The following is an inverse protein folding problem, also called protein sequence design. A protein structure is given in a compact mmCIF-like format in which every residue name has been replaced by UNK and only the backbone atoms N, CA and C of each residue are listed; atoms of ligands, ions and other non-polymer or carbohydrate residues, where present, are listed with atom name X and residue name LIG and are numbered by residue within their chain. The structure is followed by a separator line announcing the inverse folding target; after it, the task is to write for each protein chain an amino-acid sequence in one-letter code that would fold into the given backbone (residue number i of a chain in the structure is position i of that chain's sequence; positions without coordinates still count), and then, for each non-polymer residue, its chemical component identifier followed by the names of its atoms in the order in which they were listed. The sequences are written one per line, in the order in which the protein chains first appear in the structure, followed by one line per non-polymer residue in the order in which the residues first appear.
data_IF_172301585310
#
_entry.id   IF_172301585310
#
_cell.length_a   1.000
_cell.length_b   1.000
_cell.length_c   1.000
_cell.angle_alpha   90.00
_cell.angle_beta   90.00
_cell.angle_gamma   90.00
#
_symmetry.space_group_name_H-M   'P 1'
#
loop_
_entity.id
_entity.type
_entity.pdbx_description
1 polymer ?
#
# COMPACT_ATOMS: atom_id res chain seq x y z
N UNK A 1 20.65 16.18 38.76
CA UNK A 1 21.04 14.92 37.78
C UNK A 1 21.42 13.89 38.57
N UNK A 2 21.17 12.54 38.30
CA UNK A 2 22.37 11.59 38.95
C UNK A 2 22.76 10.56 38.28
N UNK A 3 24.37 10.45 38.09
CA UNK A 3 24.74 9.73 37.28
C UNK A 3 24.59 8.10 37.43
N UNK A 4 23.62 7.45 36.56
CA UNK A 4 23.74 5.79 37.01
C UNK A 4 25.04 5.07 36.73
N UNK A 5 25.22 4.41 38.01
CA UNK A 5 26.40 3.69 38.15
C UNK A 5 26.79 2.37 36.83
N UNK A 6 25.57 2.40 35.99
CA UNK A 6 25.91 1.64 34.59
C UNK A 6 26.49 2.30 33.34
N UNK A 7 26.71 3.79 33.74
CA UNK A 7 27.12 4.43 32.55
C UNK A 7 28.65 4.55 32.21
N UNK A 8 29.44 3.69 33.51
CA UNK A 8 30.61 3.88 33.48
C UNK A 8 31.28 2.38 32.91
N UNK A 9 30.62 1.20 32.77
CA UNK A 9 30.89 0.27 32.75
C UNK A 9 31.33 -0.13 31.28
N UNK A 10 32.99 0.76 30.69
CA UNK A 10 32.83 0.93 29.58
C UNK A 10 34.60 0.31 29.14
N UNK A 11 34.81 -0.69 29.16
CA UNK A 11 35.84 -1.17 29.31
C UNK A 11 35.93 -2.80 28.16
N UNK A 12 34.69 -3.26 28.36
CA UNK A 12 34.22 -4.53 27.34
C UNK A 12 33.23 -4.67 26.55
N UNK A 13 32.31 -3.74 26.66
CA UNK A 13 30.81 -3.64 26.06
C UNK A 13 31.11 -2.99 24.89
N UNK A 14 32.01 -2.15 24.67
CA UNK A 14 32.20 -1.44 23.06
C UNK A 14 32.53 -2.00 21.74
N UNK A 15 32.44 -3.67 22.22
CA UNK A 15 33.42 -4.38 20.73
C UNK A 15 32.66 -5.88 20.88
N UNK A 16 31.05 -5.94 21.27
CA UNK A 16 30.25 -7.22 20.79
C UNK A 16 29.15 -6.77 19.82
N UNK A 17 29.60 -6.96 18.85
CA UNK A 17 28.49 -6.63 17.19
C UNK A 17 27.18 -7.19 18.14
N UNK A 18 26.47 -5.96 18.19
CA UNK A 18 25.00 -6.36 18.97
C UNK A 18 24.87 -5.80 20.30
N UNK A 19 25.55 -4.85 20.97
CA UNK A 19 25.96 -3.94 22.59
C UNK A 19 25.95 -2.65 22.04
N UNK A 20 26.04 -2.29 20.97
CA UNK A 20 25.75 -0.70 21.43
C UNK A 20 24.39 0.16 21.33
N UNK A 21 23.77 0.97 22.16
CA UNK A 21 22.67 1.26 22.94
C UNK A 21 21.82 1.72 21.84
N UNK A 22 20.65 0.98 21.41
CA UNK A 22 19.52 1.17 20.47
C UNK A 22 18.83 2.47 20.99
N UNK A 23 19.52 3.36 20.21
CA UNK A 23 19.20 4.91 20.29
C UNK A 23 17.77 4.93 19.56
N UNK A 24 16.53 4.65 20.39
CA UNK A 24 15.24 4.89 20.20
C UNK A 24 15.16 6.63 19.83
N UNK A 25 14.48 6.75 18.78
CA UNK A 25 13.92 7.72 18.04
C UNK A 25 13.04 8.25 19.12
N UNK A 26 13.04 9.86 19.45
CA UNK A 26 12.65 10.56 20.32
C UNK A 26 11.08 10.57 20.24
N UNK A 27 10.10 10.77 20.80
CA UNK A 27 8.65 10.56 20.98
C UNK A 27 8.59 12.38 20.45
N UNK A 28 7.50 12.53 18.94
CA UNK A 28 7.29 13.72 18.86
C UNK A 28 6.66 14.50 20.44
N UNK A 29 6.83 15.98 19.94
CA UNK A 29 6.09 16.83 21.08
C UNK A 29 4.52 16.87 20.84
N UNK A 30 3.79 16.45 21.95
CA UNK A 30 2.71 16.49 21.50
C UNK A 30 1.75 17.88 21.34
N UNK A 31 1.01 17.93 19.94
CA UNK A 31 0.25 18.69 19.88
C UNK A 31 -1.10 18.84 20.56
N UNK A 32 -1.69 20.23 20.48
CA UNK A 32 -3.09 20.79 21.19
C UNK A 32 -4.25 19.40 20.88
N UNK A 33 -4.94 19.67 21.63
CA UNK A 33 -5.97 18.16 21.65
C UNK A 33 -6.83 18.71 20.17
N UNK A 34 -6.98 20.03 19.39
CA UNK A 34 -7.49 20.33 18.28
C UNK A 34 -6.82 20.06 17.20
N UNK A 35 -5.60 19.88 17.21
CA UNK A 35 -4.83 19.55 16.52
C UNK A 35 -4.74 17.80 15.75
N UNK A 36 -4.44 16.94 17.50
CA UNK A 36 -5.02 15.90 16.78
C UNK A 36 -6.14 15.35 16.89
N UNK A 37 -7.50 16.02 16.62
CA UNK A 37 -8.18 15.81 15.86
C UNK A 37 -8.14 15.81 14.73
N UNK A 38 -7.74 17.13 13.85
CA UNK A 38 -7.46 17.31 12.86
C UNK A 38 -6.94 16.41 12.20
N UNK A 39 -5.37 16.00 12.94
CA UNK A 39 -4.73 14.63 12.55
C UNK A 39 -5.00 13.53 12.28
N UNK A 40 -6.24 13.05 13.19
CA UNK A 40 -6.62 11.77 13.19
C UNK A 40 -7.56 11.62 12.11
N UNK A 41 -8.39 12.53 11.76
CA UNK A 41 -9.49 12.65 10.24
C UNK A 41 -8.37 12.93 9.22
N UNK A 42 -7.69 13.07 9.16
CA UNK A 42 -6.84 13.54 7.82
C UNK A 42 -5.98 11.89 7.81
N UNK A 43 -5.48 11.50 8.66
CA UNK A 43 -4.72 10.39 8.78
C UNK A 43 -6.10 9.10 8.22
N UNK A 44 -7.40 9.13 8.37
CA UNK A 44 -8.29 8.51 8.00
C UNK A 44 -8.66 8.73 6.70
N UNK A 45 -8.41 10.30 6.32
CA UNK A 45 -8.56 10.24 4.75
C UNK A 45 -7.56 9.69 3.92
N UNK A 46 -6.07 9.97 4.67
CA UNK A 46 -5.14 9.20 3.39
C UNK A 46 -5.01 7.46 3.89
N UNK A 47 -5.77 6.73 4.42
CA UNK A 47 -6.02 5.47 4.61
C UNK A 47 -6.90 5.11 3.68
N UNK A 48 -8.37 5.92 3.45
CA UNK A 48 -9.67 5.62 2.78
C UNK A 48 -8.87 5.52 1.21
N UNK A 49 -7.71 6.60 1.05
CA UNK A 49 -7.06 7.36 -0.83
C UNK A 49 -6.22 5.73 -0.40
N UNK A 50 -5.54 5.47 0.48
CA UNK A 50 -5.07 4.27 0.11
C UNK A 50 -5.49 2.89 -0.09
N UNK A 51 -6.70 2.74 0.29
CA UNK A 51 -7.48 1.47 0.30
C UNK A 51 -7.83 1.42 -1.27
N UNK A 52 -9.00 3.01 -1.79
CA UNK A 52 -9.12 2.80 -3.14
C UNK A 52 -8.29 2.82 -4.26
N UNK A 53 -7.10 3.42 -3.94
CA UNK A 53 -6.02 3.44 -5.00
C UNK A 53 -5.58 1.45 -5.10
N UNK A 54 -5.50 1.05 -3.59
CA UNK A 54 -4.92 0.13 -4.04
C UNK A 54 -5.88 -1.10 -4.59
N UNK A 55 -7.41 -0.72 -4.74
CA UNK A 55 -8.43 -1.66 -5.30
C UNK A 55 -8.56 -1.44 -7.12
N UNK A 56 -7.95 -0.26 -7.12
CA UNK A 56 -7.78 0.19 -8.76
C UNK A 56 -6.77 -1.27 -9.40
N UNK A 57 -6.25 -1.41 -8.65
CA UNK A 57 -4.96 -2.44 -8.83
C UNK A 57 -5.96 -3.55 -9.96
N UNK A 58 -6.98 -4.17 -9.26
CA UNK A 58 -8.10 -5.07 -9.37
C UNK A 58 -8.77 -5.51 -10.64
N UNK A 59 -8.95 -3.94 -11.06
CA UNK A 59 -9.79 -4.04 -12.11
C UNK A 59 -9.92 -2.48 -13.16
N UNK A 60 -9.87 -1.35 -12.29
CA UNK A 60 -10.13 -0.51 -12.98
C UNK A 60 -8.67 -0.05 -13.95
N UNK A 61 -7.53 -0.46 -13.20
CA UNK A 61 -6.08 0.25 -14.16
C UNK A 61 -6.46 -1.36 -15.40
N UNK A 62 -5.92 -2.39 -15.22
CA UNK A 62 -6.28 -3.00 -16.16
C UNK A 62 -7.78 -3.16 -17.48
N UNK A 63 -8.69 -2.72 -16.84
CA UNK A 63 -9.52 -2.51 -18.06
C UNK A 63 -9.28 -1.18 -18.58
N UNK A 64 -9.02 -0.03 -18.01
CA UNK A 64 -8.34 1.01 -18.57
C UNK A 64 -7.43 1.36 -19.90
N UNK A 65 -6.20 0.13 -19.36
CA UNK A 65 -5.56 -0.87 -20.21
C UNK A 65 -5.26 -1.24 -21.64
N UNK A 66 -6.69 -2.13 -21.52
CA UNK A 66 -7.16 -2.85 -21.94
C UNK A 66 -8.02 -1.94 -23.27
N UNK A 67 -8.68 -1.03 -22.46
CA UNK A 67 -9.05 0.39 -23.73
C UNK A 67 -8.44 1.25 -24.32
N UNK A 68 -7.40 1.50 -23.65
CA UNK A 68 -6.54 2.12 -24.54
C UNK A 68 -5.71 1.17 -25.41
N UNK A 69 -5.42 0.11 -25.43
CA UNK A 69 -4.99 -0.81 -26.08
C UNK A 69 -6.27 -1.20 -27.68
N UNK A 70 -7.16 -1.22 -27.28
CA UNK A 70 -7.83 -1.66 -28.24
C UNK A 70 -8.12 0.08 -29.15
N UNK A 71 -8.05 1.07 -28.55
CA UNK A 71 -8.17 2.99 -29.30
C UNK A 71 -6.88 2.50 -30.43
N UNK A 72 -5.50 2.28 -30.04
CA UNK A 72 -4.60 1.92 -30.33
C UNK A 72 -4.62 1.26 -31.82
N UNK A 73 -4.98 0.02 -31.71
CA UNK A 73 -5.15 -0.97 -32.77
C UNK A 73 -6.31 -0.30 -33.49
N UNK A 74 -7.61 0.38 -33.19
CA UNK A 74 -8.89 0.93 -33.89
C UNK A 74 -8.14 1.97 -34.54
N UNK A 75 -7.48 2.61 -34.65
CA UNK A 75 -6.25 3.80 -35.06
C UNK A 75 -5.57 3.56 -36.16
N UNK A 76 -4.84 2.79 -35.94
CA UNK A 76 -3.13 2.21 -36.10
C UNK A 76 -3.51 1.28 -37.18
N UNK A 77 -4.41 0.00 -36.99
CA UNK A 77 -4.71 -1.14 -37.68
C UNK A 77 -4.12 -2.38 -37.03
N UNK A 78 -2.96 -1.66 -35.97
CA UNK A 78 -1.51 -2.86 -35.78
C UNK A 78 -2.76 -3.50 -34.46
N UNK A 79 -2.53 -4.80 -34.64
CA UNK A 79 -2.30 -4.96 -33.07
C UNK A 79 -1.46 -5.37 -32.58
N UNK A 80 0.00 -5.51 -32.52
CA UNK A 80 0.89 -5.64 -32.02
C UNK A 80 1.33 -3.94 -31.89
N UNK A 81 1.13 -2.87 -32.05
CA UNK A 81 1.11 -1.86 -31.55
C UNK A 81 0.12 -1.17 -30.32
N UNK A 82 -0.90 -1.85 -30.76
CA UNK A 82 -2.12 -1.61 -29.40
C UNK A 82 -1.68 -2.17 -28.29
N UNK A 83 -1.32 -3.91 -28.70
CA UNK A 83 -0.46 -4.65 -27.30
C UNK A 83 0.61 -3.73 -26.96
N UNK A 84 1.76 -3.67 -27.09
CA UNK A 84 3.47 -3.05 -27.10
C UNK A 84 1.79 -1.51 -25.46
N UNK A 85 1.64 -1.13 -26.68
CA UNK A 85 1.43 0.32 -25.57
C UNK A 85 0.32 0.43 -24.57
N UNK A 86 -0.42 -1.08 -24.52
CA UNK A 86 -1.52 -1.56 -23.54
C UNK A 86 -0.74 -2.40 -22.42
N UNK A 87 0.03 -2.93 -22.89
CA UNK A 87 0.74 -3.40 -21.53
C UNK A 87 2.36 -2.48 -21.35
N UNK A 88 2.50 -1.54 -22.15
CA UNK A 88 3.26 -0.19 -21.68
C UNK A 88 2.69 0.78 -20.54
N UNK A 89 1.12 1.08 -20.95
CA UNK A 89 0.71 1.78 -20.04
C UNK A 89 0.18 0.51 -18.82
N UNK A 90 -0.61 -0.45 -18.85
CA UNK A 90 -0.63 -1.27 -17.33
C UNK A 90 0.86 -1.81 -16.40
N UNK A 91 1.69 -1.54 -17.28
CA UNK A 91 3.06 -1.57 -16.49
C UNK A 91 3.37 0.00 -15.73
N UNK A 92 2.90 0.74 -16.35
CA UNK A 92 3.30 2.43 -15.90
C UNK A 92 2.54 2.68 -14.81
N UNK A 93 1.14 1.86 -15.02
CA UNK A 93 0.21 2.62 -13.98
C UNK A 93 0.21 1.64 -12.76
N UNK A 94 0.59 0.58 -12.95
CA UNK A 94 0.98 -0.25 -11.90
C UNK A 94 2.17 0.08 -11.30
N UNK A 95 3.69 0.13 -11.64
CA UNK A 95 4.57 0.86 -11.16
C UNK A 95 4.37 1.93 -10.25
N UNK A 96 3.35 3.10 -11.16
CA UNK A 96 3.29 4.81 -10.75
C UNK A 96 2.65 4.41 -9.04
N UNK A 97 1.20 3.66 -9.55
CA UNK A 97 0.55 3.35 -8.75
C UNK A 97 1.43 2.60 -7.36
N UNK A 98 1.90 1.88 -7.19
CA UNK A 98 2.74 0.85 -6.33
C UNK A 98 3.95 2.71 -5.20
N UNK A 99 4.30 3.44 -6.36
CA UNK A 99 5.10 4.79 -6.34
C UNK A 99 4.51 5.60 -5.11
N UNK A 100 3.17 5.86 -5.87
CA UNK A 100 2.29 6.91 -5.17
C UNK A 100 1.75 6.06 -3.52
N UNK A 101 1.16 5.21 -3.43
CA UNK A 101 0.74 4.04 -2.11
C UNK A 101 2.20 4.02 -1.23
N UNK A 102 3.22 4.19 -2.04
CA UNK A 102 4.63 3.71 -1.09
C UNK A 102 4.94 5.18 -0.50
N UNK A 103 4.58 6.39 -0.95
CA UNK A 103 5.10 7.65 -0.69
C UNK A 103 3.65 8.15 0.33
N UNK A 104 2.14 7.36 -0.04
CA UNK A 104 1.14 8.24 0.88
C UNK A 104 0.89 7.31 2.49
N UNK A 105 1.53 5.93 2.18
CA UNK A 105 2.00 5.38 3.48
C UNK A 105 3.21 5.95 4.25
N UNK A 106 4.34 6.21 3.94
CA UNK A 106 5.42 7.52 4.56
C UNK A 106 4.59 8.67 5.02
N UNK A 107 3.94 8.81 4.34
CA UNK A 107 3.07 10.30 4.73
C UNK A 107 1.97 10.14 6.13
N UNK A 108 1.14 8.50 5.84
CA UNK A 108 0.44 8.28 6.65
C UNK A 108 0.65 8.14 7.90
N UNK A 109 2.27 7.51 7.90
CA UNK A 109 2.89 6.89 9.70
C UNK A 109 3.63 8.79 9.97
N UNK A 110 3.55 9.57 9.47
CA UNK A 110 3.90 10.80 9.93
C UNK A 110 2.66 11.41 10.68
N UNK A 111 1.83 11.62 9.91
CA UNK A 111 1.00 12.29 10.08
C UNK A 111 0.13 11.44 11.30
N UNK A 112 0.17 9.85 11.32
CA UNK A 112 -0.18 9.74 13.02
C UNK A 112 0.37 9.72 13.41
N UNK A 113 1.99 9.65 13.71
CA UNK A 113 3.16 9.95 14.49
C UNK A 113 2.48 11.47 15.83
N UNK A 114 2.14 12.28 14.28
CA UNK A 114 1.85 13.89 14.86
C UNK A 114 0.31 13.88 15.32
N UNK A 115 0.01 12.38 15.71
CA UNK A 115 -1.74 12.51 15.98
C UNK A 115 -1.31 11.70 17.67
N UNK A 116 -0.27 11.48 17.80
CA UNK A 116 0.33 11.28 19.29
C UNK A 116 0.53 9.97 19.92
N UNK A 117 1.10 8.75 18.76
CA UNK A 117 1.29 7.77 19.19
C UNK A 117 2.42 7.40 18.13
N UNK A 118 2.79 6.02 19.02
CA UNK A 118 4.29 5.11 17.85
C UNK A 118 3.50 4.48 17.10
N UNK A 119 3.46 4.56 15.78
CA UNK A 119 3.47 4.31 14.11
C UNK A 119 4.49 3.92 14.04
N UNK A 120 5.12 3.06 14.06
CA UNK A 120 7.07 2.53 13.39
C UNK A 120 6.45 2.18 12.15
N UNK A 121 5.80 1.17 11.62
CA UNK A 121 5.07 0.52 10.23
C UNK A 121 4.48 1.22 9.60
N UNK A 122 4.35 1.37 8.30
CA UNK A 122 3.18 1.45 7.44
C UNK A 122 1.91 0.69 7.46
N UNK A 123 0.92 1.00 6.66
CA UNK A 123 0.05 -0.26 7.16
C UNK A 123 -0.61 -0.84 5.73
N UNK A 124 0.02 -0.25 4.23
CA UNK A 124 0.62 -0.61 3.07
C UNK A 124 0.35 -2.33 2.74
N UNK A 125 1.34 -3.34 3.49
CA UNK A 125 1.02 -4.10 3.43
C UNK A 125 -0.48 -5.17 3.44
N UNK A 126 -0.17 -4.51 4.79
CA UNK A 126 -1.77 -5.18 5.27
C UNK A 126 -3.27 -4.81 4.67
N UNK A 127 -3.06 -3.69 4.14
CA UNK A 127 -4.44 -3.22 3.40
C UNK A 127 -3.91 -4.38 1.62
N UNK A 128 -3.41 -4.13 1.26
CA UNK A 128 -2.50 -4.72 0.32
C UNK A 128 -3.06 -6.70 0.61
N UNK A 129 -2.62 -6.92 1.51
CA UNK A 129 -2.94 -8.58 1.53
C UNK A 129 -4.31 -8.43 1.88
N UNK A 130 -5.13 -7.97 3.02
CA UNK A 130 -6.74 -7.67 3.10
C UNK A 130 -7.16 -7.66 1.34
N UNK A 131 -7.03 -7.04 0.57
CA UNK A 131 -7.69 -6.58 -0.76
C UNK A 131 -7.55 -7.53 -1.44
N UNK A 132 -6.13 -8.11 -1.65
CA UNK A 132 -6.07 -9.47 -2.45
C UNK A 132 -6.39 -10.24 -2.44
N UNK A 133 -6.89 -10.79 -1.08
CA UNK A 133 -7.62 -12.32 0.08
C UNK A 133 -9.00 -11.59 -0.67
N UNK A 134 -9.89 -10.56 -0.46
CA UNK A 134 -10.74 -9.98 -1.23
C UNK A 134 -11.34 -10.70 -2.09
N UNK A 135 -10.13 -10.06 -3.38
CA UNK A 135 -10.71 -10.05 -4.47
C UNK A 135 -10.08 -11.42 -4.88
N UNK A 136 -9.26 -12.04 -4.71
CA UNK A 136 -9.43 -14.05 -4.91
C UNK A 136 -10.51 -14.51 -4.35
N UNK A 137 -10.88 -14.24 -3.12
CA UNK A 137 -12.27 -14.91 -2.50
C UNK A 137 -13.40 -14.63 -3.77
N UNK A 138 -13.60 -13.22 -3.89
CA UNK A 138 -14.55 -12.75 -5.18
C UNK A 138 -14.65 -13.15 -6.34
N UNK A 139 -13.37 -13.14 -7.03
CA UNK A 139 -12.82 -13.62 -8.32
C UNK A 139 -13.41 -15.05 -8.14
N UNK A 140 -12.71 -15.81 -6.93
CA UNK A 140 -12.90 -17.35 -7.17
C UNK A 140 -14.55 -17.59 -7.15
N UNK A 141 -15.37 -16.99 -5.95
CA UNK A 141 -16.97 -17.47 -6.00
C UNK A 141 -17.66 -16.86 -7.80
N UNK A 142 -16.83 -15.93 -8.06
CA UNK A 142 -17.87 -15.52 -9.48
C UNK A 142 -17.22 -16.29 -10.31
N UNK A 143 -16.48 -16.86 -10.38
CA UNK A 143 -15.35 -17.85 -11.26
C UNK A 143 -16.18 -19.02 -11.14
N UNK A 144 -16.58 -19.50 -10.37
CA UNK A 144 -17.09 -20.87 -9.83
C UNK A 144 -19.00 -21.25 -9.51
N UNK A 145 -19.36 -19.92 -9.43
CA UNK A 145 -20.85 -19.88 -9.08
C UNK A 145 -21.29 -19.13 -10.28
N UNK A 146 -21.13 -18.07 -10.90
CA UNK A 146 -21.61 -17.23 -11.49
C UNK A 146 -21.13 -17.76 -12.92
N UNK A 147 -19.84 -17.66 -13.36
CA UNK A 147 -19.20 -18.17 -14.91
C UNK A 147 -19.06 -19.77 -15.08
N UNK A 148 -18.92 -20.51 -13.85
CA UNK A 148 -18.74 -21.55 -13.79
C UNK A 148 -19.13 -22.79 -14.25
N UNK A 149 -18.92 -24.06 -14.25
CA UNK A 149 -19.24 -25.27 -14.98
C UNK A 149 -20.42 -25.68 -14.70
N UNK A 150 -21.19 -24.87 -13.84
CA UNK A 150 -23.16 -25.04 -13.69
C UNK A 150 -23.39 -24.05 -15.36
N UNK A 151 -22.49 -23.32 -15.72
CA UNK A 151 -23.37 -22.40 -17.32
C UNK A 151 -23.14 -23.47 -18.23
N UNK A 152 -22.74 -24.69 -17.98
CA UNK A 152 -22.65 -25.61 -19.58
C UNK A 152 -22.98 -26.96 -19.07
N UNK A 153 -22.77 -27.65 -17.93
CA UNK A 153 -22.79 -28.47 -17.35
C UNK A 153 -24.56 -29.71 -17.11
N UNK A 154 -25.02 -28.83 -17.76
CA UNK A 154 -26.66 -28.71 -17.85
C UNK A 154 -27.29 -29.08 -18.81
N UNK A 155 -27.03 -29.46 -19.72
CA UNK A 155 -27.91 -29.77 -21.20
C UNK A 155 -29.28 -29.46 -20.80
N UNK A 156 -30.03 -28.99 -21.57
CA UNK A 156 -31.82 -28.81 -21.77
C UNK A 156 -32.32 -30.00 -21.86
#
# INVERSE_FOLDING_TARGET
MRTDPTDNGGLFVGRRPGTAPVRYRALPEEGTAARRRADRVLAAVVLAVMVAGNLLFWGPIPVASLWLASQIQYRSGSVFLGLVCGFAALLAALLGGLVVLKRLDALWVLIRRASGADQRQGVLPTVFWVTSAIGAVAFTFWLLVINGPGSSALPA
#
